data_IF_613374934584
#
_entry.id   IF_613374934584
#
_cell.length_a   1.000
_cell.length_b   1.000
_cell.length_c   1.000
_cell.angle_alpha   90.00
_cell.angle_beta   90.00
_cell.angle_gamma   90.00
#
_symmetry.space_group_name_H-M   'P 1'
#
loop_
_entity.id
_entity.type
_entity.pdbx_description
1 polymer ?
#
# COMPACT_ATOMS: atom_id res chain seq x y z
N UNK A 1 -14.06 -0.13 13.01
CA UNK A 1 -14.39 0.87 12.82
C UNK A 1 -13.21 1.41 12.26
N UNK A 2 -13.68 2.79 11.27
CA UNK A 2 -13.20 3.22 10.41
C UNK A 2 -11.96 3.98 11.43
N UNK A 3 -10.75 4.24 10.73
CA UNK A 3 -9.40 4.97 10.76
C UNK A 3 -9.57 6.21 11.16
N UNK A 4 -9.65 6.90 11.96
CA UNK A 4 -10.06 8.18 12.06
C UNK A 4 -8.98 9.68 11.93
N UNK A 5 -7.99 9.01 10.72
CA UNK A 5 -6.62 9.81 10.81
C UNK A 5 -6.77 9.92 8.88
N UNK A 6 -6.22 11.05 8.28
CA UNK A 6 -5.98 10.90 6.92
C UNK A 6 -5.03 10.08 7.23
N UNK A 7 -5.36 9.33 5.93
CA UNK A 7 -5.02 7.84 4.64
C UNK A 7 -3.33 8.19 4.67
N UNK A 8 -3.17 9.65 3.87
CA UNK A 8 -2.22 10.43 3.62
C UNK A 8 -1.33 10.28 4.64
N UNK A 9 -1.40 10.45 6.59
CA UNK A 9 -0.35 10.46 7.23
C UNK A 9 -0.24 8.80 7.32
N UNK A 10 -0.67 7.91 7.13
CA UNK A 10 -0.21 6.84 7.46
C UNK A 10 1.06 6.02 7.05
N UNK A 11 1.79 5.40 7.79
CA UNK A 11 2.96 4.78 7.55
C UNK A 11 3.24 3.43 6.49
N UNK A 12 2.32 2.80 6.71
CA UNK A 12 2.44 1.71 5.34
C UNK A 12 2.28 2.36 4.22
N UNK A 13 0.48 3.05 4.24
CA UNK A 13 0.48 4.18 2.52
C UNK A 13 1.34 4.58 1.99
N UNK A 14 2.11 5.34 3.00
CA UNK A 14 3.05 5.90 2.13
C UNK A 14 4.02 5.30 1.81
N UNK A 15 4.82 4.31 2.54
CA UNK A 15 5.78 3.25 2.24
C UNK A 15 5.38 2.38 0.83
N UNK A 16 3.95 1.99 0.56
CA UNK A 16 3.48 1.42 -0.71
C UNK A 16 3.47 2.35 -1.48
N UNK A 17 2.84 3.45 -1.33
CA UNK A 17 2.82 4.61 -2.52
C UNK A 17 4.08 4.76 -2.75
N UNK A 18 5.09 4.71 -2.33
CA UNK A 18 6.64 4.89 -2.66
C UNK A 18 7.30 3.68 -3.60
N UNK A 19 6.97 2.42 -2.96
CA UNK A 19 7.63 1.26 -3.39
C UNK A 19 6.68 0.87 -5.15
N UNK A 20 4.88 1.58 -5.18
CA UNK A 20 4.35 0.95 -6.35
C UNK A 20 4.87 1.70 -7.28
N UNK A 21 6.06 3.20 -7.23
CA UNK A 21 6.22 3.71 -8.08
C UNK A 21 7.58 2.76 -8.90
N UNK A 22 8.28 2.00 -8.57
CA UNK A 22 9.24 1.47 -8.60
C UNK A 22 8.68 -0.02 -9.31
N UNK A 23 7.53 -0.87 -9.16
CA UNK A 23 7.27 -1.74 -9.93
C UNK A 23 6.82 -2.15 -11.24
N UNK A 24 6.97 -1.01 -11.86
CA UNK A 24 6.65 -0.74 -13.34
C UNK A 24 5.28 -0.68 -13.88
N UNK A 25 4.15 -0.27 -12.59
CA UNK A 25 2.86 -0.26 -13.07
C UNK A 25 2.66 1.22 -13.74
N UNK A 26 1.68 1.13 -14.72
CA UNK A 26 1.07 2.50 -15.77
C UNK A 26 0.49 3.48 -14.78
N UNK A 27 0.79 4.75 -15.22
CA UNK A 27 -0.32 5.68 -13.98
C UNK A 27 -1.70 5.20 -13.78
N UNK A 28 -2.97 4.09 -14.56
CA UNK A 28 -3.77 3.79 -14.20
C UNK A 28 -3.77 2.93 -13.25
N UNK A 29 -3.04 1.57 -13.40
CA UNK A 29 -2.84 0.75 -12.51
C UNK A 29 -2.17 1.13 -11.43
N UNK A 30 -1.67 2.06 -10.89
CA UNK A 30 -0.94 2.60 -10.03
C UNK A 30 -2.14 3.37 -8.94
N UNK A 31 -3.18 4.09 -9.64
CA UNK A 31 -4.13 4.87 -9.28
C UNK A 31 -5.14 3.35 -8.23
N UNK A 32 -5.88 2.27 -9.32
CA UNK A 32 -6.16 1.07 -8.70
C UNK A 32 -5.52 0.17 -7.45
N UNK A 33 -4.21 0.18 -7.84
CA UNK A 33 -3.82 -0.39 -7.01
C UNK A 33 -3.62 0.60 -5.39
N UNK A 34 -3.41 1.50 -5.42
CA UNK A 34 -3.09 2.37 -4.22
C UNK A 34 -4.47 2.07 -3.82
N UNK A 35 -5.65 2.33 -4.41
CA UNK A 35 -7.45 2.41 -4.08
C UNK A 35 -7.49 1.46 -3.21
N UNK A 36 -6.77 0.29 -3.51
CA UNK A 36 -6.82 -1.23 -2.53
C UNK A 36 -6.64 -1.31 -1.43
N UNK A 37 -5.32 -0.33 -0.85
CA UNK A 37 -5.20 0.30 0.25
C UNK A 37 -5.76 0.72 0.84
N UNK A 38 -6.69 2.06 0.56
CA UNK A 38 -7.42 3.03 1.00
C UNK A 38 -8.73 2.54 0.77
N UNK A 39 -8.87 1.32 0.27
CA UNK A 39 -10.67 0.61 0.35
C UNK A 39 -10.35 -0.07 1.82
N UNK A 40 -9.29 -0.55 2.14
CA UNK A 40 -8.68 -1.27 3.56
C UNK A 40 -8.06 -0.57 4.40
N UNK A 41 -8.14 0.21 4.61
CA UNK A 41 -7.69 1.33 5.48
C UNK A 41 -9.19 1.92 6.43
N UNK A 42 -10.14 2.28 5.08
CA UNK A 42 -11.32 2.64 5.51
C UNK A 42 -12.27 1.70 6.13
N UNK A 43 -12.22 0.67 5.37
CA UNK A 43 -13.34 -0.70 6.06
C UNK A 43 -12.73 -1.91 6.42
N UNK A 44 -11.81 -1.92 6.67
CA UNK A 44 -11.00 -3.20 7.61
C UNK A 44 -10.85 -2.47 8.97
N UNK A 45 -10.56 -3.87 10.04
CA UNK A 45 -9.53 -3.50 11.08
C UNK A 45 -8.59 -3.13 10.90
N UNK A 46 -7.95 -1.93 11.60
CA UNK A 46 -6.34 -1.23 11.65
C UNK A 46 -5.27 -2.72 11.74
N UNK A 47 -5.89 -3.75 13.04
CA UNK A 47 -4.93 -5.10 12.69
C UNK A 47 -5.02 -5.71 11.74
N UNK A 48 -6.13 -5.90 10.60
CA UNK A 48 -5.86 -6.68 9.21
C UNK A 48 -5.35 -5.61 8.28
N UNK A 49 -5.93 -4.62 7.96
CA UNK A 49 -5.07 -3.33 7.16
C UNK A 49 -3.54 -3.55 7.48
N UNK A 50 -2.82 -3.07 8.31
CA UNK A 50 -1.77 -3.16 8.76
C UNK A 50 -0.82 -4.82 8.63
N UNK A 51 -1.30 -5.78 8.66
CA UNK A 51 -0.81 -7.37 8.64
C UNK A 51 -0.92 -7.10 6.98
N UNK A 52 -1.90 -6.84 6.22
CA UNK A 52 -1.77 -7.06 4.57
C UNK A 52 -0.91 -6.03 4.22
N UNK A 53 -1.09 -4.71 4.72
CA UNK A 53 0.10 -3.59 4.16
C UNK A 53 1.46 -4.42 4.42
N UNK A 54 1.58 -4.95 5.74
CA UNK A 54 3.07 -5.47 5.82
C UNK A 54 3.58 -6.43 4.83
N UNK A 55 2.76 -7.43 4.46
CA UNK A 55 3.04 -8.68 3.30
C UNK A 55 3.19 -7.95 1.92
N UNK A 56 2.29 -7.31 1.74
CA UNK A 56 2.63 -6.42 0.40
C UNK A 56 3.78 -5.25 0.05
N UNK A 57 4.16 -4.76 1.57
CA UNK A 57 5.48 -4.10 1.41
C UNK A 57 7.06 -5.41 1.17
N UNK A 58 7.11 -6.14 1.94
CA UNK A 58 7.81 -7.41 1.84
C UNK A 58 7.67 -7.77 0.42
N UNK A 59 6.80 -7.81 -0.14
CA UNK A 59 7.02 -8.37 -1.72
C UNK A 59 7.26 -7.49 -2.59
N UNK A 60 6.51 -6.32 -2.67
CA UNK A 60 7.42 -4.51 -3.10
C UNK A 60 8.85 -4.78 -3.22
N UNK A 61 9.20 -5.05 -1.95
CA UNK A 61 10.45 -4.70 -1.59
C UNK A 61 10.87 -6.07 -2.62
N UNK A 62 11.25 -6.86 -2.35
CA UNK A 62 11.28 -8.35 -3.29
C UNK A 62 12.01 -8.03 -4.68
N UNK A 63 10.51 -7.62 -5.23
CA UNK A 63 10.41 -7.16 -6.50
C UNK A 63 10.82 -5.93 -6.84
N UNK A 64 11.60 -5.30 -6.08
CA UNK A 64 12.40 -3.68 -6.38
C UNK A 64 13.78 -4.72 -6.26
N UNK A 65 13.98 -5.33 -5.78
CA UNK A 65 15.46 -5.97 -5.46
C UNK A 65 15.81 -6.96 -6.75
N UNK A 66 14.49 -7.73 -6.87
CA UNK A 66 15.07 -8.26 -8.88
C UNK A 66 15.49 -7.72 -9.82
N UNK A 67 15.04 -6.32 -9.54
CA UNK A 67 15.70 -5.43 -10.73
C UNK A 67 16.90 -4.56 -11.08
N UNK A 68 17.57 -5.20 -10.17
CA UNK A 68 19.10 -4.53 -10.06
C UNK A 68 19.83 -5.43 -10.79
#
# INVERSE_FOLDING_TARGET
MSNSYPIENDSFYKRISQLSATIGLNPAERVVFLSSFESWYHFQPYSVYSSICTAAISALEELSHEKC
#
